data_IF_135906622668
#
_entry.id   IF_135906622668
#
_cell.length_a   1.000
_cell.length_b   1.000
_cell.length_c   1.000
_cell.angle_alpha   90.00
_cell.angle_beta   90.00
_cell.angle_gamma   90.00
#
_symmetry.space_group_name_H-M   'P 1'
#
loop_
_entity.id
_entity.type
_entity.pdbx_description
1 polymer ?
#
# COMPACT_ATOMS: atom_id res chain seq x y z
N UNK A 1 7.67 59.92 0.98
CA UNK A 1 6.97 58.84 0.21
C UNK A 1 5.30 59.61 0.43
N UNK A 2 4.73 59.47 -1.17
CA UNK A 2 3.55 60.09 -0.83
C UNK A 2 2.40 59.50 -0.74
N UNK A 3 1.83 59.34 0.81
CA UNK A 3 0.51 58.98 0.92
C UNK A 3 -0.32 58.06 0.26
N UNK A 4 -0.62 58.90 -0.84
CA UNK A 4 -1.57 58.37 -2.17
C UNK A 4 -0.51 57.25 -3.03
N UNK A 5 0.30 57.29 -3.41
CA UNK A 5 1.16 56.23 -3.97
C UNK A 5 0.95 54.69 -3.34
N UNK A 6 1.20 54.82 -1.54
CA UNK A 6 1.39 53.62 -1.03
C UNK A 6 -0.43 53.06 -0.56
N UNK A 7 -1.29 54.24 -0.69
CA UNK A 7 -2.59 53.39 -0.54
C UNK A 7 -3.32 52.39 -1.73
N UNK A 8 -2.17 52.95 -3.14
CA UNK A 8 -2.48 52.23 -4.25
C UNK A 8 -2.01 51.05 -4.37
N UNK A 9 -0.52 51.07 -3.87
CA UNK A 9 0.00 49.80 -3.95
C UNK A 9 -0.49 48.97 -2.90
N UNK A 10 -0.82 49.34 -1.43
CA UNK A 10 -1.89 48.50 -0.97
C UNK A 10 -3.19 47.55 -1.35
N UNK A 11 -3.63 48.52 -2.21
CA UNK A 11 -4.99 48.04 -3.01
C UNK A 11 -4.52 47.01 -3.95
N UNK A 12 -3.55 47.51 -4.69
CA UNK A 12 -3.13 46.48 -6.07
C UNK A 12 -2.84 45.07 -5.70
N UNK A 13 -2.26 45.07 -4.12
CA UNK A 13 -1.52 44.00 -3.44
C UNK A 13 -3.22 42.98 -2.98
N UNK A 14 -3.92 43.46 -2.17
CA UNK A 14 -5.29 43.37 -2.14
C UNK A 14 -6.01 42.58 -2.94
N UNK A 15 -5.91 43.36 -4.12
CA UNK A 15 -6.61 42.60 -5.30
C UNK A 15 -5.81 41.67 -5.95
N UNK A 16 -4.54 41.67 -6.10
CA UNK A 16 -3.59 40.49 -6.68
C UNK A 16 -3.88 39.50 -5.69
N UNK A 17 -4.45 39.79 -4.06
CA UNK A 17 -4.10 38.57 -3.21
C UNK A 17 -5.79 37.98 -3.37
N UNK A 18 -6.63 38.19 -4.00
CA UNK A 18 -7.89 38.25 -3.97
C UNK A 18 -8.22 37.35 -5.58
N UNK A 19 -7.39 38.28 -6.27
CA UNK A 19 -7.47 37.34 -7.55
C UNK A 19 -6.72 35.74 -7.65
N UNK A 20 -5.59 35.88 -6.57
CA UNK A 20 -5.08 34.19 -6.18
C UNK A 20 -5.67 33.45 -5.87
N UNK A 21 -6.80 34.42 -4.85
CA UNK A 21 -7.64 33.18 -4.25
C UNK A 21 -9.04 32.78 -4.61
N UNK A 22 -8.98 33.40 -5.90
CA UNK A 22 -10.33 32.57 -7.02
C UNK A 22 -9.46 32.33 -8.48
N UNK A 23 -8.16 31.59 -7.95
CA UNK A 23 -7.91 30.33 -8.90
C UNK A 23 -8.66 29.29 -8.18
N UNK A 24 -10.14 28.68 -8.82
CA UNK A 24 -10.89 27.87 -8.77
C UNK A 24 -10.67 27.21 -7.80
N UNK A 25 -11.00 26.69 -6.28
CA UNK A 25 -11.30 25.11 -6.04
C UNK A 25 -11.77 24.42 -6.55
N UNK A 26 -11.26 23.41 -7.69
CA UNK A 26 -11.78 22.35 -8.57
C UNK A 26 -13.35 21.84 -7.57
N UNK A 27 -14.26 22.14 -8.08
CA UNK A 27 -15.45 21.95 -7.28
C UNK A 27 -15.83 20.66 -7.39
N UNK A 28 -16.04 20.00 -6.38
CA UNK A 28 -16.31 18.67 -5.89
C UNK A 28 -17.28 18.49 -6.34
N UNK A 29 -16.99 17.16 -7.55
CA UNK A 29 -17.94 16.31 -8.15
C UNK A 29 -19.29 15.97 -7.38
N UNK A 30 -20.78 15.81 -7.99
CA UNK A 30 -21.31 15.24 -7.63
C UNK A 30 -21.45 13.43 -7.19
N UNK A 31 -20.74 13.28 -8.30
CA UNK A 31 -20.15 11.54 -8.56
C UNK A 31 -19.16 11.80 -8.85
N UNK A 32 -18.48 10.33 -7.82
CA UNK A 32 -17.50 10.09 -8.13
C UNK A 32 -17.19 8.66 -8.88
N UNK A 33 -18.19 8.20 -9.34
CA UNK A 33 -18.28 6.84 -9.77
C UNK A 33 -18.64 7.16 -11.46
N UNK A 34 -17.71 7.16 -12.33
CA UNK A 34 -17.49 7.22 -14.14
C UNK A 34 -18.30 5.73 -14.30
N UNK A 35 -17.72 4.63 -14.21
CA UNK A 35 -18.17 3.59 -14.91
C UNK A 35 -17.60 2.30 -13.92
N UNK A 36 -19.05 1.31 -14.03
CA UNK A 36 -19.01 0.03 -13.70
C UNK A 36 -19.61 -0.90 -14.25
N UNK A 37 -18.48 -1.95 -14.48
CA UNK A 37 -19.14 -2.79 -15.64
C UNK A 37 -18.75 -4.33 -15.08
N UNK A 38 -19.61 -5.13 -14.83
CA UNK A 38 -19.33 -6.77 -14.19
C UNK A 38 -18.77 -7.32 -15.34
N UNK A 39 -17.63 -7.66 -14.81
CA UNK A 39 -16.54 -8.83 -15.93
C UNK A 39 -16.77 -10.59 -15.63
N UNK A 40 -17.27 -10.67 -14.22
CA UNK A 40 -17.13 -11.99 -13.91
C UNK A 40 -17.83 -12.35 -13.27
N UNK A 41 -18.99 -13.59 -12.83
CA UNK A 41 -19.32 -14.07 -12.14
C UNK A 41 -18.66 -15.57 -11.47
N UNK A 42 -18.17 -15.33 -10.21
CA UNK A 42 -17.39 -16.55 -9.74
C UNK A 42 -18.53 -17.52 -8.96
N UNK A 43 -19.37 -18.29 -9.75
CA UNK A 43 -19.91 -19.45 -8.78
C UNK A 43 -19.42 -20.23 -7.79
N UNK A 44 -20.18 -20.74 -6.99
CA UNK A 44 -19.07 -21.95 -5.64
C UNK A 44 -18.54 -22.80 -6.44
N UNK A 45 -19.09 -23.42 -7.77
CA UNK A 45 -18.38 -24.63 -7.78
C UNK A 45 -17.26 -24.09 -8.89
N UNK A 46 -16.82 -23.12 -9.16
CA UNK A 46 -15.73 -22.30 -9.79
C UNK A 46 -14.96 -22.42 -8.94
N UNK A 47 -15.18 -21.68 -7.80
CA UNK A 47 -14.28 -20.89 -6.43
C UNK A 47 -13.82 -22.15 -6.00
N UNK A 48 -14.54 -23.69 -6.08
CA UNK A 48 -14.05 -24.91 -5.38
C UNK A 48 -13.10 -25.35 -6.06
N UNK A 49 -13.23 -25.41 -7.43
CA UNK A 49 -11.95 -25.79 -8.00
C UNK A 49 -10.79 -24.73 -8.38
N UNK A 50 -11.13 -23.40 -7.93
CA UNK A 50 -9.85 -22.76 -8.16
C UNK A 50 -9.55 -22.98 -6.93
N UNK A 51 -9.69 -22.82 -5.83
CA UNK A 51 -8.87 -23.12 -4.53
C UNK A 51 -8.67 -24.59 -4.54
N UNK A 52 -8.92 -25.56 -5.05
CA UNK A 52 -7.90 -26.60 -5.28
C UNK A 52 -7.00 -26.65 -6.06
N UNK A 53 -7.09 -25.44 -7.39
CA UNK A 53 -5.79 -25.78 -8.27
C UNK A 53 -4.75 -24.47 -7.52
N UNK A 54 -5.01 -23.29 -6.36
CA UNK A 54 -4.46 -22.98 -5.69
C UNK A 54 -3.64 -23.11 -4.76
N UNK A 55 -4.44 -24.74 -4.36
CA UNK A 55 -3.80 -25.08 -3.17
C UNK A 55 -4.27 -24.46 -1.45
N UNK A 56 -5.65 -23.47 -1.81
CA UNK A 56 -6.38 -22.48 -0.69
C UNK A 56 -6.60 -23.56 -0.08
N UNK A 57 -6.42 -24.27 1.27
CA UNK A 57 -7.58 -24.89 2.49
C UNK A 57 -8.87 -24.11 2.49
N UNK A 58 -9.79 -24.94 1.99
CA UNK A 58 -11.55 -24.79 2.46
C UNK A 58 -11.35 -24.59 4.20
N UNK A 59 -11.01 -25.52 4.52
CA UNK A 59 -11.19 -24.92 5.74
C UNK A 59 -10.16 -23.69 6.52
N UNK A 60 -9.37 -23.39 5.81
CA UNK A 60 -9.19 -22.01 6.52
C UNK A 60 -10.30 -21.00 5.76
N UNK A 61 -10.53 -20.72 4.29
CA UNK A 61 -11.03 -20.03 3.72
C UNK A 61 -12.35 -20.64 3.04
N UNK A 62 -13.48 -21.01 3.81
CA UNK A 62 -14.65 -21.60 3.72
C UNK A 62 -15.39 -20.92 2.50
N UNK A 63 -15.64 -21.57 1.58
CA UNK A 63 -16.73 -20.48 0.64
C UNK A 63 -17.99 -20.36 0.78
N UNK A 64 -18.50 -19.59 1.12
CA UNK A 64 -19.83 -19.21 1.65
C UNK A 64 -20.54 -18.66 0.63
N UNK A 65 -20.19 -17.53 -0.25
CA UNK A 65 -20.85 -16.75 -0.86
C UNK A 65 -20.12 -17.65 -2.72
N UNK A 66 -20.91 -17.37 -3.45
CA UNK A 66 -20.30 -16.74 -5.05
C UNK A 66 -20.15 -15.66 -4.94
N UNK A 67 -19.37 -15.22 -6.01
CA UNK A 67 -18.92 -13.47 -6.19
C UNK A 67 -18.42 -13.17 -7.73
N UNK A 68 -19.56 -11.82 -7.48
CA UNK A 68 -19.14 -10.56 -8.89
C UNK A 68 -18.10 -9.96 -8.46
N UNK A 69 -17.24 -9.95 -9.83
CA UNK A 69 -16.33 -8.77 -10.03
C UNK A 69 -16.81 -7.70 -10.82
N UNK A 70 -16.73 -6.34 -10.73
CA UNK A 70 -17.01 -5.38 -11.22
C UNK A 70 -15.29 -4.53 -11.75
N UNK A 71 -15.29 -4.20 -12.62
CA UNK A 71 -14.37 -3.37 -13.42
C UNK A 71 -14.66 -1.97 -12.95
N UNK A 72 -14.14 -0.92 -11.94
CA UNK A 72 -14.37 0.12 -12.23
C UNK A 72 -13.79 1.48 -12.14
N UNK A 73 -14.24 2.42 -12.86
CA UNK A 73 -13.73 4.15 -13.26
C UNK A 73 -13.79 5.21 -12.72
N UNK A 74 -13.50 5.84 -11.76
CA UNK A 74 -13.73 6.69 -10.72
C UNK A 74 -13.10 8.36 -10.64
N UNK A 75 -13.69 9.24 -10.38
CA UNK A 75 -13.08 10.15 -9.90
C UNK A 75 -12.15 10.18 -8.85
N UNK A 76 -11.25 10.29 -8.63
CA UNK A 76 -10.20 10.89 -7.66
C UNK A 76 -9.04 12.12 -7.76
N UNK A 77 -9.32 12.18 -6.46
CA UNK A 77 -8.49 13.94 -5.92
C UNK A 77 -7.03 14.06 -6.60
N UNK A 78 -6.07 14.25 -7.14
CA UNK A 78 -4.82 14.63 -7.56
C UNK A 78 -4.31 15.19 -6.12
N UNK A 79 -2.74 15.64 -6.48
CA UNK A 79 -2.37 16.47 -5.67
C UNK A 79 -2.55 17.80 -5.00
N UNK A 80 -2.36 18.68 -6.12
CA UNK A 80 -2.97 19.87 -6.68
C UNK A 80 -4.67 20.20 -6.61
N UNK A 81 -5.18 18.82 -6.03
CA UNK A 81 -6.83 19.01 -5.71
C UNK A 81 -7.80 19.26 -7.29
N UNK A 82 -7.21 18.52 -8.33
CA UNK A 82 -7.84 18.30 -9.33
C UNK A 82 -8.28 17.28 -9.31
N UNK A 83 -9.14 16.80 -10.06
CA UNK A 83 -9.91 15.58 -10.46
C UNK A 83 -9.55 14.43 -10.79
N UNK A 84 -9.18 13.38 -11.31
CA UNK A 84 -8.63 12.63 -12.50
C UNK A 84 -9.45 11.42 -12.67
N UNK A 85 -8.71 10.69 -13.53
CA UNK A 85 -9.67 9.20 -13.96
C UNK A 85 -8.59 8.34 -13.00
N UNK A 86 -9.83 7.58 -12.42
CA UNK A 86 -8.89 6.29 -12.16
C UNK A 86 -9.49 5.12 -12.17
N UNK A 87 -8.64 4.04 -11.70
CA UNK A 87 -9.77 2.42 -11.87
C UNK A 87 -9.55 1.72 -10.92
N UNK A 88 -9.70 0.68 -10.87
CA UNK A 88 -9.54 -0.55 -10.00
C UNK A 88 -10.58 -1.69 -9.66
N UNK A 89 -11.05 -2.39 -9.19
CA UNK A 89 -12.05 -4.01 -9.02
C UNK A 89 -12.28 -3.97 -7.97
N UNK A 90 -14.04 -4.25 -7.58
CA UNK A 90 -14.71 -4.86 -6.55
C UNK A 90 -14.94 -6.07 -7.06
N UNK A 91 -14.96 -6.53 -5.56
CA UNK A 91 -15.37 -7.71 -5.64
C UNK A 91 -16.99 -7.79 -4.51
N UNK A 92 -18.20 -8.45 -5.01
CA UNK A 92 -19.37 -8.86 -4.49
C UNK A 92 -19.94 -9.76 -4.43
N UNK A 93 -20.38 -10.21 -2.64
CA UNK A 93 -20.44 -11.47 -2.55
C UNK A 93 -22.29 -11.72 -2.92
N UNK A 94 -22.20 -12.57 -3.62
CA UNK A 94 -24.27 -12.96 -4.00
C UNK A 94 -24.44 -13.67 -2.42
N UNK A 95 -24.92 -12.65 -1.72
CA UNK A 95 -25.58 -13.19 -0.43
C UNK A 95 -26.30 -12.45 0.24
N UNK A 96 -27.67 -12.64 0.92
CA UNK A 96 -28.82 -11.82 1.35
C UNK A 96 -28.20 -11.38 2.56
N UNK A 97 -27.42 -10.86 2.95
CA UNK A 97 -26.66 -10.52 4.16
C UNK A 97 -25.73 -9.32 4.19
N UNK A 98 -25.88 -8.38 4.92
CA UNK A 98 -25.35 -6.81 4.77
C UNK A 98 -24.04 -7.49 4.89
N UNK A 99 -23.08 -7.11 3.86
CA UNK A 99 -21.54 -7.40 4.24
C UNK A 99 -21.11 -6.13 4.52
N UNK A 100 -19.22 -6.78 5.24
CA UNK A 100 -18.33 -5.86 5.87
C UNK A 100 -17.60 -4.63 4.39
N UNK A 101 -17.51 -3.85 4.44
CA UNK A 101 -16.22 -3.14 3.55
C UNK A 101 -14.60 -3.80 3.94
N UNK A 102 -14.02 -4.06 2.94
CA UNK A 102 -12.71 -4.04 3.27
C UNK A 102 -11.98 -3.14 1.92
N UNK A 103 -11.27 -1.79 2.10
CA UNK A 103 -10.16 -1.82 1.11
C UNK A 103 -8.76 -2.91 1.44
N UNK A 104 -9.16 -3.33 0.19
CA UNK A 104 -7.50 -3.88 -0.03
C UNK A 104 -6.21 -3.30 -0.72
N UNK A 105 -4.96 -2.98 -0.39
CA UNK A 105 -4.23 -2.03 -0.93
C UNK A 105 -3.33 -2.82 -1.38
N UNK A 106 -2.56 -2.91 -2.60
CA UNK A 106 -2.04 -3.82 -3.14
C UNK A 106 -0.41 -3.74 -3.44
N UNK A 107 0.56 -4.69 -3.48
CA UNK A 107 1.92 -4.58 -3.17
C UNK A 107 2.42 -3.80 -4.28
N UNK A 108 4.04 -3.49 -4.76
CA UNK A 108 4.73 -2.34 -5.28
C UNK A 108 4.12 -3.25 -6.65
N UNK A 109 3.90 -2.31 -7.48
CA UNK A 109 3.85 -2.45 -9.32
C UNK A 109 4.18 -1.08 -10.10
N UNK A 110 5.30 -1.53 -10.61
CA UNK A 110 5.83 -0.48 -11.91
C UNK A 110 4.92 -0.88 -13.38
N UNK A 111 4.69 -1.58 -13.50
CA UNK A 111 3.71 -1.54 -14.63
C UNK A 111 2.51 -0.84 -15.09
N UNK A 112 2.55 -0.26 -15.70
CA UNK A 112 0.97 0.70 -15.76
C UNK A 112 -0.08 -0.90 -16.61
N UNK A 113 0.16 -1.60 -17.29
CA UNK A 113 -0.28 -2.72 -17.87
C UNK A 113 -1.02 -4.15 -16.73
N UNK A 114 -0.03 -3.70 -15.69
CA UNK A 114 -0.49 -5.47 -14.89
C UNK A 114 -1.73 -4.40 -14.38
N UNK A 115 -2.96 -4.77 -15.19
CA UNK A 115 -4.37 -4.95 -14.77
C UNK A 115 -5.00 -6.18 -14.33
N UNK A 116 -6.11 -5.93 -14.17
CA UNK A 116 -7.06 -7.23 -13.18
C UNK A 116 -6.97 -8.33 -13.99
N UNK A 117 -7.06 -9.54 -13.00
CA UNK A 117 -7.29 -10.59 -13.61
C UNK A 117 -6.60 -11.79 -12.60
N UNK A 118 -8.12 -12.94 -12.03
CA UNK A 118 -7.70 -14.03 -11.64
C UNK A 118 -6.17 -14.68 -11.52
N UNK A 119 -4.71 -14.08 -12.66
CA UNK A 119 -3.67 -14.01 -12.05
C UNK A 119 -3.38 -13.89 -11.15
N UNK A 120 -3.74 -12.78 -10.87
CA UNK A 120 -2.78 -11.50 -9.73
C UNK A 120 -3.40 -12.32 -8.63
N UNK A 121 -1.92 -12.65 -7.83
CA UNK A 121 -1.96 -13.19 -6.89
C UNK A 121 -3.17 -12.41 -5.47
N UNK A 122 -2.60 -11.49 -5.04
CA UNK A 122 -3.25 -10.38 -4.34
C UNK A 122 -4.60 -10.10 -4.45
N UNK A 123 -5.35 -10.10 -6.20
CA UNK A 123 -6.74 -10.11 -6.69
C UNK A 123 -7.78 -11.69 -6.25
N UNK A 124 -6.90 -12.47 -5.73
CA UNK A 124 -7.11 -13.49 -4.99
C UNK A 124 -7.63 -13.50 -3.44
N UNK A 125 -6.68 -12.43 -3.01
CA UNK A 125 -6.88 -12.12 -1.26
C UNK A 125 -8.42 -11.08 -1.25
N UNK A 126 -8.78 -10.67 -2.67
CA UNK A 126 -9.77 -9.83 -2.17
C UNK A 126 -11.16 -11.09 -2.51
N UNK A 127 -11.07 -12.19 -3.84
CA UNK A 127 -11.69 -13.10 -3.23
C UNK A 127 -11.84 -13.85 -1.92
N UNK A 128 -10.99 -14.35 -1.54
CA UNK A 128 -10.72 -15.13 -0.19
C UNK A 128 -11.33 -14.32 1.24
N UNK A 129 -11.80 -13.06 1.16
CA UNK A 129 -12.76 -11.73 1.86
C UNK A 129 -13.96 -11.92 1.49
N UNK A 130 -14.41 -11.82 -0.21
CA UNK A 130 -15.29 -11.89 -0.52
C UNK A 130 -16.37 -12.87 -0.63
N UNK A 131 -15.84 -14.28 -0.29
CA UNK A 131 -16.28 -15.23 -0.17
C UNK A 131 -16.85 -15.58 1.05
N UNK A 132 -16.74 -14.77 2.04
CA UNK A 132 -16.65 -14.60 3.65
C UNK A 132 -17.49 -13.22 3.80
N UNK A 133 -18.32 -13.09 2.67
CA UNK A 133 -19.02 -11.68 3.25
C UNK A 133 -18.32 -10.75 3.34
N UNK A 134 -17.46 -9.75 2.70
CA UNK A 134 -16.76 -8.96 2.35
C UNK A 134 -16.80 -8.21 0.77
N UNK A 135 -17.77 -7.07 1.25
CA UNK A 135 -17.42 -6.13 -0.41
C UNK A 135 -15.96 -6.29 -0.62
N UNK A 136 -15.30 -6.43 -1.13
CA UNK A 136 -13.91 -6.16 -1.37
C UNK A 136 -13.45 -4.98 -2.69
N UNK A 137 -12.94 -4.03 -2.16
CA UNK A 137 -12.74 -3.11 -3.02
C UNK A 137 -10.68 -3.47 -3.39
N UNK A 138 -10.54 -2.63 -4.11
CA UNK A 138 -9.26 -3.24 -5.30
C UNK A 138 -8.88 -1.81 -5.74
N UNK A 139 -7.96 -1.02 -5.36
CA UNK A 139 -7.88 0.36 -6.07
C UNK A 139 -6.80 0.35 -7.10
N UNK A 140 -6.48 0.51 -8.05
CA UNK A 140 -5.23 0.39 -8.88
C UNK A 140 -4.07 1.44 -8.50
N UNK A 141 -3.95 2.60 -7.34
CA UNK A 141 -3.90 3.51 -7.47
C UNK A 141 -3.56 4.37 -8.82
N UNK A 142 -3.53 5.57 -8.95
CA UNK A 142 -3.41 6.46 -9.52
C UNK A 142 -2.20 6.72 -10.42
N UNK A 143 -2.20 6.21 -12.10
CA UNK A 143 -1.45 6.45 -12.90
C UNK A 143 -0.72 4.47 -12.97
N UNK A 144 -1.77 3.77 -12.74
CA UNK A 144 -1.89 2.15 -13.13
C UNK A 144 -3.33 1.92 -13.34
N UNK A 145 -3.25 0.84 -13.63
CA UNK A 145 -4.60 0.23 -14.40
C UNK A 145 -5.04 0.65 -15.69
N UNK A 146 -4.56 1.65 -16.28
CA UNK A 146 -5.01 2.14 -17.32
C UNK A 146 -5.90 3.82 -16.44
N UNK A 147 -5.22 4.12 -15.47
CA UNK A 147 -5.91 5.67 -14.93
C UNK A 147 -4.88 6.77 -15.38
N UNK A 148 -5.20 7.71 -15.24
CA UNK A 148 -4.46 9.29 -15.43
C UNK A 148 -3.32 9.38 -14.39
N UNK A 149 -2.42 10.42 -14.94
CA UNK A 149 -1.09 10.38 -13.77
C UNK A 149 -0.35 9.33 -14.08
N UNK A 150 0.98 9.48 -13.39
CA UNK A 150 1.98 8.84 -12.96
C UNK A 150 1.64 8.16 -11.82
N UNK A 151 2.02 6.71 -11.29
CA UNK A 151 2.27 6.19 -9.82
C UNK A 151 3.43 6.82 -8.95
N UNK A 152 2.74 7.79 -7.92
CA UNK A 152 4.22 7.97 -6.98
C UNK A 152 3.83 7.11 -5.84
N UNK A 153 5.21 6.19 -6.40
CA UNK A 153 5.32 5.47 -5.38
C UNK A 153 5.86 5.66 -3.88
N UNK A 154 4.93 5.00 -2.75
CA UNK A 154 5.11 5.17 -1.55
C UNK A 154 4.67 6.76 -1.08
N UNK A 155 3.71 7.25 -1.61
CA UNK A 155 3.22 8.34 -1.47
C UNK A 155 1.92 8.56 -0.34
N UNK A 156 2.18 8.88 0.48
CA UNK A 156 1.29 8.79 1.74
C UNK A 156 -0.29 9.04 1.31
N UNK A 157 0.03 10.28 0.72
CA UNK A 157 -1.34 11.29 0.16
C UNK A 157 -2.39 10.33 -0.72
N UNK A 158 -1.40 10.04 -2.22
CA UNK A 158 -1.89 9.60 -3.29
C UNK A 158 -2.99 8.26 -3.53
N UNK A 159 -1.66 7.48 -2.44
CA UNK A 159 -2.47 5.94 -2.21
C UNK A 159 -3.78 6.43 -1.55
N UNK A 160 -4.05 6.93 -0.52
CA UNK A 160 -4.68 6.92 0.65
C UNK A 160 -6.00 7.58 -0.31
N UNK A 161 -6.00 8.62 -1.06
CA UNK A 161 -7.14 9.12 -1.53
C UNK A 161 -7.15 8.26 -2.94
N UNK A 162 -6.57 7.56 -3.70
CA UNK A 162 -6.96 6.74 -4.43
C UNK A 162 -7.71 5.28 -4.00
N UNK A 163 -7.43 4.77 -2.09
CA UNK A 163 -8.63 4.18 -1.83
C UNK A 163 -9.66 4.57 -1.45
N UNK A 164 -9.48 6.02 -0.91
CA UNK A 164 -11.27 6.34 -0.23
C UNK A 164 -11.56 6.99 -1.04
N UNK A 165 -11.18 7.78 -2.46
CA UNK A 165 -12.51 7.57 -3.88
C UNK A 165 -13.05 6.82 -4.24
N UNK A 166 -11.93 5.50 -4.26
CA UNK A 166 -12.74 4.38 -4.80
C UNK A 166 -14.09 4.00 -4.07
N UNK A 167 -13.76 3.96 -2.42
CA UNK A 167 -14.42 3.38 -1.98
C UNK A 167 -16.00 4.45 -2.09
N UNK A 168 -15.65 5.77 -2.03
CA UNK A 168 -16.94 6.77 -2.28
C UNK A 168 -17.74 6.14 -3.51
N UNK A 169 -16.66 5.99 -5.13
CA UNK A 169 -17.05 5.66 -5.60
C UNK A 169 -18.30 4.32 -6.25
N UNK A 170 -17.55 3.29 -5.76
CA UNK A 170 -18.30 1.99 -5.19
C UNK A 170 -19.67 2.05 -4.72
N UNK A 171 -19.78 2.67 -2.96
CA UNK A 171 -21.18 3.09 -2.53
C UNK A 171 -22.40 3.57 -3.06
N UNK A 172 -21.71 4.59 -4.26
CA UNK A 172 -22.51 5.66 -5.21
C UNK A 172 -23.47 4.37 -6.11
N UNK A 173 -23.16 2.63 -6.18
CA UNK A 173 -23.65 1.84 -6.54
C UNK A 173 -24.29 0.56 -6.02
N UNK A 174 -24.02 0.50 -4.33
CA UNK A 174 -24.26 -0.74 -4.01
C UNK A 174 -25.86 -1.06 -4.18
N UNK A 175 -26.80 -0.20 -3.92
CA UNK A 175 -27.99 -0.17 -4.20
C UNK A 175 -28.40 -0.76 -5.80
N UNK A 176 -27.99 -0.09 -6.65
CA UNK A 176 -27.93 -0.22 -7.89
C UNK A 176 -27.51 -2.37 -8.59
N UNK A 177 -26.72 -2.46 -8.08
CA UNK A 177 -26.17 -3.80 -8.24
C UNK A 177 -26.65 -4.81 -7.11
N UNK A 178 -27.59 -4.07 -6.40
CA UNK A 178 -28.06 -5.21 -5.40
C UNK A 178 -27.43 -5.42 -3.85
N UNK A 179 -26.21 -5.18 -3.69
CA UNK A 179 -25.34 -4.64 -2.53
C UNK A 179 -25.61 -4.15 -1.33
N UNK A 180 -25.49 -4.33 -0.16
CA UNK A 180 -25.79 -3.91 1.01
C UNK A 180 -24.36 -4.10 1.92
N UNK A 181 -24.18 -2.97 2.78
CA UNK A 181 -23.20 -2.39 3.59
C UNK A 181 -23.63 -3.07 4.85
N UNK A 182 -23.25 -3.42 6.32
CA UNK A 182 -23.40 -3.71 7.54
C UNK A 182 -22.81 -2.15 8.31
N UNK A 183 -22.24 -1.85 7.58
CA UNK A 183 -21.91 -0.14 7.91
C UNK A 183 -20.37 -0.26 8.94
N UNK A 184 -19.10 -1.85 8.38
CA UNK A 184 -17.93 -1.40 8.95
C UNK A 184 -17.15 -1.91 7.89
N UNK A 185 -16.14 -0.68 7.86
CA UNK A 185 -15.04 -0.92 7.27
C UNK A 185 -13.63 -1.08 7.74
N UNK A 186 -13.35 -1.97 6.71
CA UNK A 186 -11.84 -2.92 7.38
C UNK A 186 -10.66 -2.23 6.30
N UNK A 187 -9.55 -2.13 6.55
CA UNK A 187 -8.44 -1.42 5.27
C UNK A 187 -7.59 -2.54 5.86
N UNK A 188 -6.52 -3.30 5.07
CA UNK A 188 -5.65 -3.59 4.86
C UNK A 188 -4.80 -3.59 3.05
N UNK A 189 -3.45 -4.30 3.73
CA UNK A 189 -2.83 -4.18 2.48
C UNK A 189 -1.38 -5.07 2.92
N UNK A 190 -0.56 -5.19 1.83
CA UNK A 190 0.98 -6.12 1.79
C UNK A 190 1.89 -5.29 1.03
N UNK A 191 3.07 -4.80 1.78
CA UNK A 191 4.34 -4.08 1.41
C UNK A 191 4.06 -2.53 1.03
N UNK A 192 3.99 -2.20 -0.09
CA UNK A 192 3.76 -0.95 -0.93
C UNK A 192 2.07 -0.91 0.17
N UNK A 193 1.08 -1.95 -0.27
CA UNK A 193 -0.10 -1.84 0.33
C UNK A 193 -0.52 -2.02 2.13
N UNK A 194 0.68 -2.22 2.55
CA UNK A 194 1.29 -1.90 4.10
C UNK A 194 0.73 -0.08 4.29
N UNK A 195 1.90 0.46 3.65
CA UNK A 195 2.19 1.77 3.63
C UNK A 195 0.39 2.51 3.32
N UNK A 196 0.10 1.97 2.37
CA UNK A 196 -1.00 2.86 1.80
C UNK A 196 -2.06 2.91 2.78
N UNK A 197 -2.23 0.87 2.71
CA UNK A 197 -3.37 1.10 4.21
C UNK A 197 -3.65 1.39 5.60
N UNK A 198 -1.87 1.73 6.09
CA UNK A 198 -1.67 2.76 6.83
C UNK A 198 -2.08 4.31 6.89
N UNK A 199 -1.78 4.70 5.52
CA UNK A 199 -2.45 6.27 5.46
C UNK A 199 -3.37 6.82 5.07
N UNK A 200 -4.11 5.37 4.37
CA UNK A 200 -5.74 5.43 4.15
C UNK A 200 -6.65 5.49 5.74
N UNK A 201 -6.41 4.92 7.01
CA UNK A 201 -6.28 4.54 7.67
C UNK A 201 -5.91 6.05 8.90
N UNK A 202 -4.99 6.43 8.66
CA UNK A 202 -4.43 7.73 9.03
C UNK A 202 -5.24 9.05 8.40
N UNK A 203 -5.62 9.33 7.12
CA UNK A 203 -6.62 9.79 6.54
C UNK A 203 -7.48 9.93 6.56
N UNK A 204 -8.44 8.71 7.33
CA UNK A 204 -9.80 8.56 7.37
C UNK A 204 -9.99 9.19 8.44
N UNK A 205 -9.08 9.44 9.75
CA UNK A 205 -9.17 9.50 10.86
C UNK A 205 -8.68 10.96 11.46
N UNK A 206 -8.03 11.47 10.02
CA UNK A 206 -7.92 13.26 10.44
C UNK A 206 -9.10 14.12 10.36
N UNK A 207 -9.97 13.53 9.96
CA UNK A 207 -11.26 14.36 9.80
C UNK A 207 -11.69 15.43 8.37
N UNK A 208 -10.60 14.36 7.38
CA UNK A 208 -10.74 14.74 6.02
C UNK A 208 -12.05 14.37 5.53
N UNK A 209 -12.32 13.19 5.90
CA UNK A 209 -13.97 12.04 5.58
C UNK A 209 -14.73 12.22 6.61
N UNK A 210 -15.35 13.18 7.13
CA UNK A 210 -15.98 12.77 7.84
C UNK A 210 -17.37 11.72 7.74
N UNK A 211 -17.73 11.77 6.58
CA UNK A 211 -18.58 10.69 6.61
C UNK A 211 -18.34 9.17 5.97
N UNK A 212 -16.89 9.04 6.59
CA UNK A 212 -16.29 7.66 6.28
C UNK A 212 -15.73 7.43 7.82
N UNK A 213 -16.39 6.27 8.82
CA UNK A 213 -15.91 5.64 9.75
C UNK A 213 -15.02 4.48 9.31
N UNK A 214 -13.74 4.20 10.02
CA UNK A 214 -13.05 2.86 9.75
C UNK A 214 -13.43 2.35 10.84
N UNK A 215 -13.73 0.84 10.65
CA UNK A 215 -13.54 -0.10 11.98
C UNK A 215 -12.37 -0.52 12.44
N UNK A 216 -11.64 -0.95 11.44
CA UNK A 216 -9.94 -1.23 12.02
C UNK A 216 -9.52 -1.47 10.90
N UNK A 217 -8.11 -1.48 10.94
CA UNK A 217 -7.13 -1.79 10.07
C UNK A 217 -6.07 -2.71 10.28
N UNK A 218 -5.04 -3.45 9.27
CA UNK A 218 -4.47 -4.52 9.09
C UNK A 218 -3.29 -4.23 8.41
N UNK A 219 -2.46 -2.99 8.56
CA UNK A 219 -1.58 -2.92 7.93
C UNK A 219 -0.13 -3.77 7.91
N UNK A 220 0.24 -4.38 7.06
CA UNK A 220 1.30 -5.42 6.81
C UNK A 220 2.58 -5.04 5.95
N UNK A 221 4.05 -5.20 7.16
CA UNK A 221 4.79 -5.31 5.94
C UNK A 221 5.49 -4.04 5.20
N UNK A 222 4.84 -2.92 5.79
CA UNK A 222 4.75 -1.55 5.23
C UNK A 222 6.07 -0.65 5.68
N UNK A 223 6.69 0.33 4.74
CA UNK A 223 7.97 0.89 4.79
C UNK A 223 6.89 2.24 5.71
N UNK A 224 7.15 2.17 7.25
CA UNK A 224 6.14 3.09 7.80
C UNK A 224 7.35 4.27 8.54
N UNK A 225 8.49 4.07 8.58
CA UNK A 225 9.55 5.04 8.83
C UNK A 225 10.65 4.79 7.36
N UNK A 226 10.43 5.78 6.71
CA UNK A 226 10.54 5.91 5.29
C UNK A 226 12.07 6.22 5.23
N UNK A 227 12.51 7.33 6.59
CA UNK A 227 14.01 8.03 6.98
C UNK A 227 14.70 7.24 7.83
N UNK A 228 13.72 6.90 8.89
CA UNK A 228 15.18 5.98 10.17
C UNK A 228 14.96 4.69 9.73
N UNK A 229 14.20 4.24 9.28
CA UNK A 229 14.55 2.37 8.92
C UNK A 229 14.69 1.78 7.60
N UNK A 230 13.79 2.29 6.87
CA UNK A 230 13.26 2.31 5.23
C UNK A 230 14.50 2.46 4.24
N UNK A 231 14.96 3.75 4.43
CA UNK A 231 16.26 4.31 3.45
C UNK A 231 17.56 3.47 4.26
N UNK A 232 18.07 2.69 5.19
CA UNK A 232 18.70 1.91 5.31
C UNK A 232 19.20 0.89 4.09
N UNK A 233 17.92 0.46 3.33
CA UNK A 233 18.37 -0.61 2.55
C UNK A 233 19.21 0.09 1.32
N UNK A 234 18.95 1.74 1.08
CA UNK A 234 19.76 2.50 0.13
C UNK A 234 21.13 2.07 0.05
N UNK A 235 21.60 1.91 1.68
CA UNK A 235 22.97 1.78 1.49
C UNK A 235 23.37 0.14 2.11
N UNK A 236 22.93 -0.78 1.94
CA UNK A 236 23.37 -2.15 2.19
C UNK A 236 22.89 -3.04 0.97
N UNK A 237 23.34 -4.21 0.65
CA UNK A 237 22.93 -5.36 -0.06
C UNK A 237 21.84 -5.50 -0.22
N UNK A 238 20.70 -5.10 -1.21
CA UNK A 238 19.60 -5.15 -1.09
C UNK A 238 18.96 -5.89 -2.55
N UNK A 239 18.23 -6.86 -2.52
CA UNK A 239 18.05 -7.86 -3.69
C UNK A 239 17.24 -7.37 -5.00
N UNK A 240 16.25 -5.70 -4.80
CA UNK A 240 15.55 -5.21 -5.14
C UNK A 240 16.09 -3.68 -5.49
N UNK A 241 16.92 -3.69 -6.04
CA UNK A 241 17.31 -2.23 -6.29
C UNK A 241 16.93 -1.51 -7.10
N UNK A 242 15.84 -1.69 -7.67
CA UNK A 242 15.06 -1.04 -8.57
C UNK A 242 14.28 0.31 -7.56
N UNK A 243 13.56 -0.51 -6.46
CA UNK A 243 12.67 0.61 -5.88
C UNK A 243 13.33 2.01 -5.41
N UNK A 244 14.78 1.96 -5.35
CA UNK A 244 15.24 3.24 -5.53
C UNK A 244 15.31 4.30 -6.67
N UNK A 245 15.38 3.92 -7.82
CA UNK A 245 15.10 4.80 -9.07
C UNK A 245 13.59 4.97 -9.21
N UNK A 246 12.88 3.74 -8.88
CA UNK A 246 11.74 4.19 -8.96
C UNK A 246 11.02 5.17 -7.82
N UNK A 247 11.19 5.47 -6.82
CA UNK A 247 11.08 6.21 -5.60
C UNK A 247 11.53 7.62 -6.33
N UNK A 248 12.69 7.55 -6.74
CA UNK A 248 13.00 9.14 -7.18
C UNK A 248 12.49 9.84 -8.32
N UNK A 249 12.20 8.73 -9.29
CA UNK A 249 11.49 8.85 -10.53
C UNK A 249 10.10 9.48 -9.59
N UNK A 250 9.27 8.74 -9.54
CA UNK A 250 7.92 9.55 -8.74
C UNK A 250 7.76 10.41 -8.18
N UNK A 251 8.98 10.85 -7.35
CA UNK A 251 8.91 11.71 -6.45
C UNK A 251 9.03 12.76 -6.93
N UNK A 252 10.28 12.84 -8.06
CA UNK A 252 10.61 14.38 -9.05
C UNK A 252 8.85 14.42 -9.51
N UNK A 253 8.36 13.51 -10.58
CA UNK A 253 7.22 13.73 -11.30
C UNK A 253 5.88 14.54 -10.31
N UNK A 254 5.77 14.27 -9.11
CA UNK A 254 5.11 14.69 -8.52
C UNK A 254 5.75 16.21 -7.41
N UNK A 255 7.21 16.28 -7.16
CA UNK A 255 7.45 16.85 -6.18
C UNK A 255 8.25 18.29 -7.12
N UNK A 256 8.56 17.62 -8.18
CA UNK A 256 9.32 18.57 -9.08
C UNK A 256 11.26 18.76 -8.21
N UNK A 257 11.35 17.90 -7.38
CA UNK A 257 12.65 18.02 -6.40
C UNK A 257 13.97 18.44 -6.92
N UNK A 258 13.98 18.05 -8.38
CA UNK A 258 15.27 18.40 -9.08
C UNK A 258 15.36 19.35 -10.03
N UNK A 259 16.21 20.06 -10.45
CA UNK A 259 16.10 20.85 -11.54
C UNK A 259 16.95 20.35 -13.10
N UNK A 260 16.09 20.21 -14.05
CA UNK A 260 17.00 19.74 -15.47
C UNK A 260 16.55 18.26 -15.46
N UNK A 261 17.27 17.18 -15.88
CA UNK A 261 16.86 15.95 -16.44
C UNK A 261 17.30 15.03 -15.09
N UNK A 262 16.57 14.60 -14.36
CA UNK A 262 16.29 13.38 -13.39
C UNK A 262 17.28 12.73 -13.59
N UNK A 263 17.34 11.96 -14.79
CA UNK A 263 18.65 10.72 -14.96
C UNK A 263 20.14 11.39 -14.59
N UNK A 264 20.41 12.55 -14.58
CA UNK A 264 21.56 12.93 -14.53
C UNK A 264 21.82 12.99 -12.61
N UNK A 265 21.43 12.23 -11.90
CA UNK A 265 21.50 12.46 -10.93
C UNK A 265 21.93 10.96 -10.44
N UNK A 266 22.13 9.99 -11.66
CA UNK A 266 22.38 8.76 -11.56
C UNK A 266 23.64 9.05 -12.36
N UNK A 267 25.05 7.44 -12.08
CA UNK A 267 25.92 7.63 -12.24
C UNK A 267 26.05 6.63 -13.76
N UNK A 268 26.82 7.04 -14.90
CA UNK A 268 27.02 5.83 -15.94
C UNK A 268 27.81 4.55 -15.00
N UNK A 269 27.06 3.58 -16.01
CA UNK A 269 26.04 3.27 -16.82
C UNK A 269 24.66 3.70 -16.34
N UNK A 270 24.27 3.58 -15.34
CA UNK A 270 22.96 3.27 -14.71
C UNK A 270 21.56 4.71 -14.94
N UNK A 271 22.08 6.19 -15.63
CA UNK A 271 21.64 7.42 -16.17
C UNK A 271 21.00 6.52 -17.13
N UNK A 272 21.53 6.17 -18.18
CA UNK A 272 21.45 5.18 -19.45
C UNK A 272 20.28 4.02 -19.60
N UNK A 273 20.69 3.21 -18.06
CA UNK A 273 19.88 2.03 -18.14
C UNK A 273 18.56 2.68 -17.25
N UNK A 274 18.47 2.94 -16.50
CA UNK A 274 17.35 3.80 -16.02
C UNK A 274 16.40 4.56 -17.16
N UNK A 275 16.91 5.42 -17.64
CA UNK A 275 16.10 6.06 -18.58
C UNK A 275 15.49 5.12 -19.47
N UNK A 276 15.93 3.76 -20.13
CA UNK A 276 15.74 2.87 -21.04
C UNK A 276 14.85 1.94 -20.39
N UNK A 277 14.68 1.59 -19.12
CA UNK A 277 13.85 1.06 -18.33
C UNK A 277 12.85 1.71 -18.17
N UNK A 278 12.54 2.82 -17.27
CA UNK A 278 11.46 3.71 -16.76
C UNK A 278 10.63 4.21 -17.74
N UNK A 279 11.55 4.96 -18.89
CA UNK A 279 10.68 5.87 -19.83
C UNK A 279 9.69 5.31 -20.43
N UNK A 280 10.05 4.10 -20.32
CA UNK A 280 8.48 3.16 -21.71
C UNK A 280 7.30 2.71 -20.58
N UNK A 281 6.45 2.62 -21.01
CA UNK A 281 5.02 2.05 -19.96
C UNK A 281 5.47 0.62 -21.09
N UNK A 282 6.18 0.20 -20.53
CA UNK A 282 6.11 -1.72 -20.95
C UNK A 282 6.27 -2.35 -19.80
N UNK A 283 5.79 -3.59 -20.39
CA UNK A 283 5.43 -4.99 -18.92
C UNK A 283 6.57 -4.87 -18.59
N UNK A 284 7.87 -4.65 -17.24
CA UNK A 284 8.51 -4.82 -17.03
C UNK A 284 9.13 -6.26 -16.15
N UNK A 285 10.36 -6.63 -16.56
CA UNK A 285 10.86 -8.02 -15.76
C UNK A 285 11.66 -7.21 -14.63
N UNK A 286 11.37 -7.44 -13.34
CA UNK A 286 12.10 -7.06 -12.54
C UNK A 286 13.15 -8.28 -12.18
N UNK A 287 13.25 -9.26 -12.59
CA UNK A 287 14.66 -9.73 -12.52
C UNK A 287 15.52 -9.26 -13.05
N UNK A 288 15.04 -9.05 -14.49
CA UNK A 288 16.05 -8.07 -15.88
C UNK A 288 15.91 -7.02 -15.09
N UNK A 289 15.65 -6.12 -14.46
CA UNK A 289 16.00 -4.58 -13.99
C UNK A 289 16.78 -4.66 -12.66
N UNK A 290 16.40 -5.65 -11.75
CA UNK A 290 17.63 -6.05 -10.76
C UNK A 290 19.05 -6.61 -11.04
N UNK A 291 19.07 -7.45 -12.49
CA UNK A 291 20.26 -7.72 -12.73
C UNK A 291 21.34 -6.74 -13.13
N UNK A 292 20.92 -5.68 -13.85
CA UNK A 292 21.69 -4.45 -14.32
C UNK A 292 21.88 -3.55 -13.50
N UNK A 293 21.31 -3.52 -12.50
CA UNK A 293 21.36 -2.59 -10.93
C UNK A 293 22.38 -2.65 -10.16
N UNK A 294 23.42 -2.12 -9.22
CA UNK A 294 24.10 -2.30 -8.69
C UNK A 294 23.18 -3.28 -6.85
N UNK A 295 23.77 -4.10 -6.68
CA UNK A 295 23.11 -4.41 -5.20
C UNK A 295 23.58 -3.68 -3.87
N UNK A 296 24.28 -2.59 -4.17
CA UNK A 296 23.77 -1.40 -2.72
C UNK A 296 23.09 -0.45 -3.53
N UNK A 297 22.03 -0.26 -3.68
CA UNK A 297 21.60 1.12 -4.64
C UNK A 297 21.83 2.12 -4.70
N UNK A 298 22.78 2.76 -3.78
CA UNK A 298 22.85 3.97 -3.30
C UNK A 298 23.80 3.89 -4.11
N UNK A 299 24.75 3.04 -5.00
CA UNK A 299 26.44 3.08 -5.57
C UNK A 299 25.77 3.54 -7.11
N UNK A 300 23.98 3.30 -7.54
CA UNK A 300 24.06 4.19 -8.64
C UNK A 300 23.66 5.87 -8.87
N UNK A 301 23.52 6.30 -7.73
CA UNK A 301 23.21 7.58 -7.46
C UNK A 301 25.05 8.22 -7.37
N UNK A 302 24.60 9.51 -7.30
CA UNK A 302 26.38 9.96 -7.66
C UNK A 302 26.32 10.41 -6.10
N UNK A 303 28.24 10.54 -5.51
CA UNK A 303 28.13 10.20 -4.28
C UNK A 303 28.19 11.92 -3.65
N UNK A 304 27.86 12.71 -4.20
CA UNK A 304 27.61 13.82 -3.72
C UNK A 304 26.12 14.18 -3.24
N UNK A 305 24.98 13.31 -3.92
CA UNK A 305 23.76 13.19 -3.72
C UNK A 305 23.97 12.84 -2.00
N UNK A 306 24.25 11.13 -2.39
CA UNK A 306 24.42 10.23 -1.58
C UNK A 306 25.04 11.25 -0.39
N UNK A 307 26.22 11.75 -0.16
CA UNK A 307 26.74 12.29 0.97
C UNK A 307 25.87 13.68 1.27
N UNK A 308 25.21 14.38 0.93
CA UNK A 308 24.28 15.05 1.26
C UNK A 308 22.58 14.81 1.79
N UNK A 309 22.26 13.46 1.54
CA UNK A 309 21.29 12.83 2.11
C UNK A 309 21.47 12.29 3.20
N UNK A 310 22.97 11.98 3.78
CA UNK A 310 23.21 11.53 4.64
C UNK A 310 23.45 12.90 5.46
N UNK A 311 24.04 13.57 5.19
CA UNK A 311 23.92 14.91 6.02
C UNK A 311 23.04 15.99 6.68
N UNK A 312 22.48 16.18 5.24
CA UNK A 312 21.40 17.16 5.19
C UNK A 312 19.84 16.62 5.53
N UNK A 313 19.82 16.77 7.06
CA UNK A 313 17.61 16.55 7.01
C UNK A 313 17.10 17.30 6.44
N UNK A 314 17.37 18.19 5.88
CA UNK A 314 16.42 19.81 5.41
C UNK A 314 16.16 19.62 3.82
N UNK A 315 17.41 18.98 3.28
CA UNK A 315 16.84 17.81 1.70
C UNK A 315 15.83 17.96 1.02
N UNK A 316 15.34 18.33 0.12
CA UNK A 316 13.79 18.12 -0.14
C UNK A 316 13.40 17.03 -0.03
N UNK A 317 14.07 16.15 -0.77
CA UNK A 317 13.88 14.61 -0.46
C UNK A 317 14.03 14.06 0.50
N UNK A 318 14.67 14.33 1.68
CA UNK A 318 14.65 13.85 2.99
C UNK A 318 12.86 14.31 3.58
N UNK A 319 13.03 15.43 3.65
CA UNK A 319 11.31 15.90 3.96
C UNK A 319 10.30 15.17 3.45
N UNK A 320 10.40 15.01 1.96
CA UNK A 320 9.47 14.20 1.62
C UNK A 320 9.02 12.87 1.94
N UNK A 321 10.38 12.37 2.14
CA UNK A 321 10.60 10.48 3.22
C UNK A 321 9.69 10.97 4.35
N UNK A 322 10.00 11.88 4.75
CA UNK A 322 9.70 12.73 6.40
C UNK A 322 7.87 12.58 6.59
N UNK A 323 7.53 13.42 5.28
CA UNK A 323 6.21 13.64 4.96
C UNK A 323 5.26 12.08 5.02
N UNK A 324 5.66 11.46 4.62
CA UNK A 324 4.95 10.34 3.76
C UNK A 324 5.76 9.09 4.98
N UNK A 325 6.22 9.21 5.98
CA UNK A 325 6.65 8.70 7.01
C UNK A 325 5.19 8.27 7.82
N UNK A 326 4.61 7.09 8.20
CA UNK A 326 3.31 6.95 8.85
C UNK A 326 3.33 6.15 10.07
N UNK A 327 4.51 6.49 10.97
CA UNK A 327 5.22 5.62 12.16
C UNK A 327 4.49 6.49 13.92
N UNK A 328 4.44 7.93 13.72
CA UNK A 328 4.73 8.68 14.71
C UNK A 328 3.11 9.59 14.38
N UNK A 329 2.00 8.43 14.49
CA UNK A 329 0.52 8.98 14.91
C UNK A 329 -0.11 8.16 15.95
N UNK A 330 -1.17 8.72 16.34
CA UNK A 330 -2.05 7.30 16.69
C UNK A 330 -2.92 7.29 16.56
N UNK A 331 -3.40 5.61 16.02
CA UNK A 331 -4.88 5.32 15.59
C UNK A 331 -5.78 5.84 16.70
N UNK A 332 -7.26 5.82 16.42
CA UNK A 332 -8.46 5.57 17.46
C UNK A 332 -9.39 4.20 17.00
N UNK A 333 -8.81 4.00 15.87
CA UNK A 333 -10.06 3.08 15.78
C UNK A 333 -8.60 1.19 16.08
N UNK A 334 -9.21 0.11 16.45
CA UNK A 334 -8.43 -1.21 15.97
C UNK A 334 -7.45 -1.32 14.88
N UNK A 335 -6.35 -1.25 15.23
CA UNK A 335 -5.03 -1.68 14.37
C UNK A 335 -4.21 -3.29 14.68
N UNK A 336 -4.13 -4.06 13.83
CA UNK A 336 -2.86 -4.76 14.07
C UNK A 336 -1.91 -5.16 12.90
N UNK A 337 -0.50 -4.78 12.76
CA UNK A 337 0.26 -4.71 12.59
C UNK A 337 0.92 -6.27 12.16
N UNK A 338 1.43 -6.51 10.69
CA UNK A 338 1.59 -8.09 10.92
C UNK A 338 3.24 -8.07 10.22
N UNK A 339 4.34 -8.61 10.40
CA UNK A 339 5.39 -8.53 9.57
C UNK A 339 6.11 -10.06 10.06
N UNK A 340 7.43 -10.35 9.04
CA UNK A 340 7.70 -11.61 9.48
C UNK A 340 9.46 -11.16 9.65
N UNK A 341 10.18 -11.78 10.71
CA UNK A 341 11.46 -11.33 10.90
C UNK A 341 12.79 -11.41 10.01
N UNK A 342 12.00 -12.71 8.65
CA UNK A 342 13.30 -12.96 7.78
C UNK A 342 12.66 -12.00 6.20
N UNK A 343 11.65 -11.19 7.00
CA UNK A 343 11.82 -10.05 5.70
C UNK A 343 12.75 -9.49 4.97
N UNK A 344 12.97 -9.56 3.64
CA UNK A 344 14.37 -8.99 3.37
C UNK A 344 14.43 -7.81 2.23
N UNK A 345 12.89 -7.20 2.05
CA UNK A 345 12.35 -6.37 1.23
C UNK A 345 12.07 -5.50 2.45
N UNK A 346 11.10 -5.30 3.02
CA UNK A 346 11.05 -4.51 4.39
C UNK A 346 10.86 -5.02 5.64
N UNK A 347 11.90 -4.48 6.10
CA UNK A 347 12.40 -4.42 7.49
C UNK A 347 11.58 -4.80 8.55
N UNK A 348 11.23 -5.83 9.32
CA UNK A 348 9.64 -5.83 10.04
C UNK A 348 9.86 -4.56 11.62
N UNK A 349 11.20 -4.09 11.47
CA UNK A 349 12.03 -2.64 12.51
C UNK A 349 11.09 -1.35 11.60
N UNK A 350 10.67 -1.72 10.71
CA UNK A 350 9.34 -0.44 10.60
C UNK A 350 7.78 -1.00 11.29
N UNK A 351 7.50 -2.07 11.14
CA UNK A 351 6.94 -2.88 12.32
C UNK A 351 6.88 -2.37 14.09
N UNK A 352 7.89 -2.51 14.23
CA UNK A 352 8.13 -2.30 15.43
C UNK A 352 8.42 -0.97 16.01
N UNK A 353 8.89 -0.02 14.94
CA UNK A 353 9.15 1.62 15.34
C UNK A 353 8.13 2.17 15.06
N UNK A 354 6.99 1.48 14.23
CA UNK A 354 5.46 2.24 14.41
C UNK A 354 4.60 1.72 15.51
N UNK A 355 4.43 0.36 15.92
CA UNK A 355 4.54 -0.29 17.01
C UNK A 355 4.36 0.29 18.21
N UNK A 356 5.97 0.50 18.67
CA UNK A 356 6.53 1.14 19.83
C UNK A 356 5.94 2.30 20.14
N UNK A 357 5.85 3.69 18.94
CA UNK A 357 5.13 4.59 18.97
C UNK A 357 3.91 4.97 19.09
N UNK A 358 2.94 4.03 19.11
CA UNK A 358 1.54 4.27 18.69
C UNK A 358 1.25 3.48 20.37
N UNK A 359 1.54 2.30 20.39
CA UNK A 359 1.57 1.76 21.34
C UNK A 359 1.38 2.44 23.26
N UNK A 360 1.91 2.68 23.18
CA UNK A 360 2.85 3.45 24.19
C UNK A 360 1.56 4.58 24.35
N UNK A 361 0.48 4.75 23.55
CA UNK A 361 -0.73 5.84 23.45
C UNK A 361 -1.84 5.31 23.35
N UNK A 362 -2.01 4.19 22.74
CA UNK A 362 -3.35 3.29 23.00
C UNK A 362 -3.16 2.27 23.25
N UNK A 363 -4.13 1.19 23.49
CA UNK A 363 -4.01 0.20 23.32
C UNK A 363 -4.67 -0.54 22.53
N UNK A 364 -5.18 -0.02 21.56
CA UNK A 364 -5.92 -0.84 20.12
C UNK A 364 -5.03 -1.09 19.13
N UNK A 365 -3.44 -0.99 19.34
CA UNK A 365 -2.61 -1.50 18.49
C UNK A 365 -2.07 -2.99 18.70
N UNK A 366 -1.65 -3.53 18.10
CA UNK A 366 -1.38 -4.97 18.39
C UNK A 366 -0.29 -4.93 17.02
N UNK A 367 0.88 -6.07 17.38
CA UNK A 367 1.46 -6.48 16.32
C UNK A 367 1.84 -8.29 16.33
N UNK A 368 1.94 -8.13 15.14
CA UNK A 368 2.34 -10.03 15.21
C UNK A 368 3.50 -10.03 14.12
N UNK A 369 4.74 -10.34 15.45
CA UNK A 369 5.99 -10.66 14.34
C UNK A 369 5.67 -12.51 14.68
N UNK A 370 6.51 -13.05 13.32
CA UNK A 370 6.63 -14.34 13.01
C UNK A 370 8.01 -14.98 11.71
N UNK A 371 7.81 -16.05 11.37
CA UNK A 371 8.24 -16.53 10.72
C UNK A 371 9.97 -15.70 10.50
N UNK A 372 11.01 -16.29 11.04
CA UNK A 372 12.07 -15.70 11.76
C UNK A 372 13.11 -16.08 9.92
N UNK A 373 12.58 -16.99 8.86
CA UNK A 373 13.37 -17.45 7.92
C UNK A 373 12.44 -17.14 6.67
N UNK A 374 10.86 -16.79 6.97
CA UNK A 374 10.57 -16.55 5.45
C UNK A 374 11.11 -15.05 5.60
N UNK A 375 11.25 -14.83 4.18
CA UNK A 375 11.60 -13.71 3.27
C UNK A 375 9.77 -12.93 2.76
N UNK A 376 10.25 -11.99 2.17
CA UNK A 376 8.85 -10.58 2.08
C UNK A 376 7.68 -11.64 1.50
N UNK A 377 8.03 -12.11 0.03
CA UNK A 377 7.00 -12.85 -0.38
C UNK A 377 6.27 -14.27 0.48
N UNK A 378 7.12 -14.51 1.11
CA UNK A 378 6.41 -16.28 1.59
C UNK A 378 5.58 -16.09 3.25
N UNK A 379 5.92 -14.61 3.64
CA UNK A 379 5.40 -14.12 4.72
C UNK A 379 4.06 -13.99 4.78
N UNK A 380 3.62 -13.35 3.27
CA UNK A 380 2.45 -12.89 3.07
C UNK A 380 1.05 -13.50 3.14
N UNK A 381 1.20 -14.97 2.86
CA UNK A 381 -0.41 -15.73 3.27
C UNK A 381 -0.07 -15.44 4.71
N UNK A 382 0.69 -15.78 5.34
CA UNK A 382 0.49 -16.14 7.23
C UNK A 382 0.03 -14.68 7.52
N UNK A 383 0.73 -13.30 7.01
CA UNK A 383 0.18 -12.25 7.35
C UNK A 383 -1.16 -11.60 7.22
N UNK A 384 -1.52 -12.46 6.19
CA UNK A 384 -3.25 -12.48 5.52
C UNK A 384 -4.13 -12.61 6.82
N UNK A 385 -3.56 -14.02 6.58
CA UNK A 385 -4.42 -15.15 7.61
C UNK A 385 -4.37 -14.25 9.04
N UNK A 386 -3.49 -14.23 9.17
CA UNK A 386 -3.88 -13.20 10.57
C UNK A 386 -4.73 -12.02 10.68
N UNK A 387 -4.52 -11.29 9.31
CA UNK A 387 -5.40 -10.18 9.01
C UNK A 387 -7.10 -10.65 9.34
N UNK A 388 -6.95 -11.42 8.66
CA UNK A 388 -8.60 -11.82 8.71
C UNK A 388 -9.27 -12.58 9.78
N UNK A 389 -8.34 -13.14 10.22
CA UNK A 389 -8.70 -13.77 11.57
C UNK A 389 -9.18 -12.25 12.33
N UNK A 390 -8.20 -11.76 12.81
CA UNK A 390 -8.39 -10.34 13.55
C UNK A 390 -10.17 -9.34 13.15
N UNK A 391 -10.32 -9.31 11.54
CA UNK A 391 -10.81 -8.49 11.48
C UNK A 391 -12.50 -9.55 11.00
N UNK A 392 -12.54 -10.67 11.24
CA UNK A 392 -13.32 -11.52 11.65
C UNK A 392 -13.76 -11.58 12.92
N UNK A 393 -13.12 -11.57 14.13
CA UNK A 393 -12.94 -11.42 15.29
C UNK A 393 -13.89 -10.09 15.64
N UNK A 394 -13.74 -9.26 15.44
CA UNK A 394 -13.99 -7.40 15.56
C UNK A 394 -15.36 -7.99 14.96
N UNK A 395 -15.91 -7.97 13.03
CA UNK A 395 -17.11 -8.38 12.86
C UNK A 395 -17.90 -9.48 13.95
N UNK A 396 -17.28 -10.15 14.41
CA UNK A 396 -18.37 -11.19 15.70
C UNK A 396 -18.61 -10.26 16.69
N UNK A 397 -17.93 -9.10 17.09
CA UNK A 397 -17.90 -8.80 18.47
C UNK A 397 -17.07 -9.24 19.70
N UNK A 398 -15.82 -10.18 19.15
CA UNK A 398 -14.99 -10.15 20.08
C UNK A 398 -14.40 -9.43 21.13
N UNK A 399 -13.92 -9.24 21.85
CA UNK A 399 -13.31 -8.49 23.38
C UNK A 399 -12.00 -8.38 22.76
N UNK A 400 -11.41 -9.63 22.47
CA UNK A 400 -9.80 -9.64 22.35
C UNK A 400 -9.43 -10.23 20.99
N UNK A 401 -10.12 -8.79 19.67
CA UNK A 401 -9.93 -9.37 18.34
C UNK A 401 -8.79 -10.11 17.86
N UNK A 402 -7.46 -9.57 18.51
CA UNK A 402 -5.96 -9.41 18.42
C UNK A 402 -5.79 -11.47 18.33
N UNK A 403 -6.62 -12.23 19.09
CA UNK A 403 -6.56 -13.02 19.72
C UNK A 403 -7.12 -14.46 18.97
N UNK A 404 -6.25 -14.97 18.37
CA UNK A 404 -6.60 -16.07 17.31
C UNK A 404 -6.93 -17.71 17.91
N UNK A 405 -8.35 -18.07 17.36
CA UNK A 405 -8.67 -19.26 17.62
C UNK A 405 -7.50 -20.44 18.13
N UNK A 406 -7.94 -21.27 19.25
CA UNK A 406 -6.53 -22.35 19.22
C UNK A 406 -6.73 -23.34 18.07
N UNK A 407 -7.64 -23.14 17.35
CA UNK A 407 -7.68 -24.32 16.14
C UNK A 407 -6.70 -23.26 14.74
N UNK A 408 -7.00 -22.63 14.67
CA UNK A 408 -6.44 -21.27 13.80
C UNK A 408 -4.75 -21.49 14.12
N UNK A 409 -4.86 -21.10 15.63
CA UNK A 409 -3.40 -21.00 15.94
C UNK A 409 -2.15 -22.02 15.23
N UNK A 410 -3.10 -23.35 15.75
CA UNK A 410 -2.45 -24.79 15.28
C UNK A 410 -2.11 -24.31 13.91
N UNK A 411 -2.84 -24.24 13.06
CA UNK A 411 -2.56 -24.27 12.11
C UNK A 411 -1.42 -23.32 11.22
N UNK A 412 -1.97 -22.58 11.74
CA UNK A 412 -1.08 -21.28 11.04
C UNK A 412 0.54 -21.44 12.02
N UNK A 413 0.73 -21.95 13.12
CA UNK A 413 2.06 -22.17 13.71
C UNK A 413 2.48 -23.29 12.54
N UNK A 414 2.04 -24.31 12.35
CA UNK A 414 2.46 -25.24 11.59
C UNK A 414 2.85 -25.05 10.79
N UNK A 415 1.84 -24.12 9.88
CA UNK A 415 1.95 -23.86 8.63
C UNK A 415 3.56 -22.83 8.48
N UNK A 416 3.80 -22.47 9.41
CA UNK A 416 5.02 -21.35 9.56
C UNK A 416 5.99 -22.01 9.77
N UNK A 417 5.86 -22.59 10.81
CA UNK A 417 7.22 -23.45 11.21
C UNK A 417 7.19 -24.82 9.59
N UNK A 418 6.66 -25.22 8.65
CA UNK A 418 6.91 -25.75 7.58
C UNK A 418 7.57 -24.92 6.92
N UNK A 419 6.46 -23.71 7.08
CA UNK A 419 7.67 -23.12 5.51
C UNK A 419 8.77 -22.30 5.98
N UNK A 420 8.89 -21.90 7.14
CA UNK A 420 10.53 -21.92 8.16
C UNK A 420 11.47 -22.68 7.75
N UNK A 421 11.06 -23.55 7.98
CA UNK A 421 11.89 -24.99 7.80
C UNK A 421 12.06 -25.81 5.98
N UNK A 422 11.13 -25.06 5.68
CA UNK A 422 11.48 -24.98 3.65
C UNK A 422 12.31 -23.58 3.56
N UNK A 423 12.42 -22.95 3.99
CA UNK A 423 12.94 -21.75 3.70
C UNK A 423 14.96 -21.80 4.22
N UNK A 424 14.85 -22.59 5.17
CA UNK A 424 15.82 -22.96 5.90
C UNK A 424 16.78 -23.50 5.45
N UNK A 425 16.14 -24.53 5.08
CA UNK A 425 16.68 -25.65 4.06
C UNK A 425 17.01 -24.95 2.49
N UNK A 426 16.47 -24.42 1.55
CA UNK A 426 16.46 -23.62 0.47
C UNK A 426 18.08 -22.91 1.16
N UNK A 427 18.33 -21.99 1.81
CA UNK A 427 19.09 -21.42 2.23
C UNK A 427 20.54 -21.71 2.56
N UNK A 428 20.30 -23.29 3.22
CA UNK A 428 21.15 -23.95 3.35
C UNK A 428 22.08 -24.76 2.04
N UNK A 429 21.16 -25.17 1.15
CA UNK A 429 21.27 -25.38 -0.41
C UNK A 429 22.13 -23.69 -1.13
N UNK A 430 21.83 -23.01 -1.35
CA UNK A 430 22.19 -22.06 -1.79
C UNK A 430 22.99 -21.06 -1.46
N UNK A 431 23.48 -21.25 -0.26
CA UNK A 431 24.23 -20.19 0.38
C UNK A 431 23.73 -18.34 0.72
N UNK A 432 22.34 -18.35 -0.59
CA UNK A 432 21.73 -17.26 -0.11
C UNK A 432 20.78 -16.68 0.72
N UNK A 433 21.02 -16.24 2.08
CA UNK A 433 20.34 -15.55 3.00
C UNK A 433 19.21 -14.88 2.01
N UNK A 434 18.13 -14.72 2.34
CA UNK A 434 16.98 -14.24 2.55
C UNK A 434 16.53 -13.28 3.15
N UNK A 435 17.25 -12.20 4.14
CA UNK A 435 16.57 -11.39 5.20
C UNK A 435 17.10 -10.51 5.81
N UNK A 436 16.91 -10.07 6.66
CA UNK A 436 17.78 -8.51 7.37
C UNK A 436 18.91 -9.17 8.31
N UNK A 437 19.84 -8.53 7.21
CA UNK A 437 21.45 -9.00 8.16
C UNK A 437 21.36 -8.58 9.75
N UNK A 438 20.80 -8.06 10.25
CA UNK A 438 20.05 -7.77 11.49
C UNK A 438 19.60 -8.92 12.58
N UNK A 439 18.82 -9.55 11.90
CA UNK A 439 17.76 -10.76 12.72
C UNK A 439 18.48 -11.81 12.46
N UNK A 440 19.77 -11.99 11.79
CA UNK A 440 20.75 -12.75 11.45
C UNK A 440 21.81 -12.72 12.62
N UNK A 441 21.89 -11.73 12.89
CA UNK A 441 22.83 -11.07 14.31
C UNK A 441 22.25 -11.69 15.56
N UNK A 442 21.09 -11.44 15.94
CA UNK A 442 20.02 -11.69 17.13
C UNK A 442 19.82 -13.32 17.28
N UNK A 443 19.10 -13.87 16.06
CA UNK A 443 19.17 -15.50 16.11
C UNK A 443 19.83 -16.05 15.97
N UNK A 444 21.44 -15.59 16.49
CA UNK A 444 22.70 -16.38 17.39
C UNK A 444 22.56 -16.67 18.37
N UNK A 445 22.22 -15.80 19.18
CA UNK A 445 22.25 -16.14 21.00
C UNK A 445 21.11 -17.06 21.71
#
# INVERSE_FOLDING_TARGET
MNKPLLRSLLACFLLANMLVSLAGAATVPDHFMVSYNLKYTYTKDSLERFWKRKKIPEIVVPIRNAVDMYEITYKGMWLDSSFIIAKGVMYVPRGNKPSAELIYDHGTRISVAQSAGINDLEQVICMMFSVDNYISIFPYYYGLGGGEKEHVYQDSKTEAMASIYMLKACREIYSKIGASTSGQLFVTGYSQGGHASMATHKMLESGAFPEIQITASSPMSGAYDMVGVQSKTMFEHYDHPHYLPYLLLSYQYAYHLWTGDIYTIFKPPYDKQIKEVFAQPRVLDYAYIDSILPKVPSEMVKDSLVSIFKSDSTLAFTLKLKENGLYNWVPKAPMQMCACYGDNEVTYRNTEKAYDYMHLRTASVHKRLFGRHLSHNPCAPFAILYSKSFFDNIRKGKKHPEKVSPGESLILALGIDIANHQAKRHLKKTGKYEGDALARREGKK
#
